data_IF_352251400228
#
_entry.id   IF_352251400228
#
_cell.length_a   1.000
_cell.length_b   1.000
_cell.length_c   1.000
_cell.angle_alpha   90.00
_cell.angle_beta   90.00
_cell.angle_gamma   90.00
#
_symmetry.space_group_name_H-M   'P 1'
#
loop_
_entity.id
_entity.type
_entity.pdbx_description
1 polymer ?
#
# COMPACT_ATOMS: atom_id res chain seq x y z
N UNK A 1 12.89 33.72 4.61
CA UNK A 1 12.69 32.70 6.37
C UNK A 1 13.33 31.20 6.23
N UNK A 2 14.92 30.99 7.09
CA UNK A 2 15.52 29.79 6.74
C UNK A 2 14.51 28.70 7.32
N UNK A 3 13.46 27.93 6.73
CA UNK A 3 13.15 26.75 7.04
C UNK A 3 13.88 26.01 7.84
N UNK A 4 13.81 25.37 9.09
CA UNK A 4 15.01 24.42 9.67
C UNK A 4 14.80 23.19 8.65
N UNK A 5 15.91 22.86 8.51
CA UNK A 5 15.62 21.61 7.93
C UNK A 5 16.18 20.62 8.76
N UNK A 6 15.13 19.73 9.27
CA UNK A 6 14.91 18.50 9.31
C UNK A 6 15.74 17.89 9.28
N UNK A 7 16.99 17.19 10.03
CA UNK A 7 17.54 16.02 9.58
C UNK A 7 17.22 14.81 9.08
N UNK A 8 15.83 14.61 8.77
CA UNK A 8 14.98 13.26 8.54
C UNK A 8 15.75 12.89 6.70
N UNK A 9 16.28 11.86 6.60
CA UNK A 9 17.05 11.56 5.47
C UNK A 9 15.86 10.96 4.98
N UNK A 10 15.35 11.31 3.91
CA UNK A 10 13.92 10.62 2.78
C UNK A 10 14.49 9.41 2.31
N UNK A 11 13.45 8.62 2.56
CA UNK A 11 13.24 7.36 1.92
C UNK A 11 12.75 7.63 0.40
N UNK A 12 13.81 7.04 -0.58
CA UNK A 12 13.41 7.31 -2.03
C UNK A 12 13.71 5.96 -2.82
N UNK A 13 13.28 5.88 -4.02
CA UNK A 13 13.39 4.55 -4.91
C UNK A 13 14.34 3.95 -4.51
N UNK A 14 15.68 4.89 -4.74
CA UNK A 14 16.93 4.31 -4.68
C UNK A 14 17.95 3.47 -3.61
N UNK A 15 16.91 4.24 -2.31
CA UNK A 15 17.29 3.97 -0.75
C UNK A 15 15.89 2.73 -0.77
N UNK A 16 15.46 2.07 -1.37
CA UNK A 16 14.98 0.63 -1.09
C UNK A 16 15.86 -0.48 -1.53
N UNK A 17 16.17 -0.11 -2.97
CA UNK A 17 17.25 -0.90 -3.48
C UNK A 17 18.38 -1.18 -2.97
N UNK A 18 18.74 0.23 -2.36
CA UNK A 18 20.53 -0.27 -1.58
C UNK A 18 20.25 -0.66 -0.84
N UNK A 19 19.16 -0.55 0.03
CA UNK A 19 18.32 -1.86 1.39
C UNK A 19 18.85 -3.51 0.88
N UNK A 20 17.47 -3.62 -0.47
CA UNK A 20 17.90 -4.69 -0.51
C UNK A 20 19.39 -5.34 -1.10
N UNK A 21 20.02 -4.51 -1.50
CA UNK A 21 21.58 -5.02 -1.58
C UNK A 21 22.25 -5.16 -0.53
N UNK A 22 22.24 -4.79 0.50
CA UNK A 22 21.99 -4.87 1.81
C UNK A 22 21.93 -6.03 2.62
N UNK A 23 20.87 -6.49 2.51
CA UNK A 23 19.78 -7.23 3.43
C UNK A 23 19.46 -6.87 4.62
N UNK A 24 18.91 -5.26 4.62
CA UNK A 24 18.66 -4.47 5.08
C UNK A 24 16.98 -4.69 4.73
N UNK A 25 15.95 -5.28 5.45
CA UNK A 25 14.21 -5.27 5.55
C UNK A 25 13.61 -3.59 5.35
N UNK A 26 12.42 -3.94 4.48
CA UNK A 26 11.74 -2.44 4.15
C UNK A 26 10.45 -2.99 4.55
N UNK A 27 9.92 -2.09 5.56
CA UNK A 27 8.88 -1.91 6.21
C UNK A 27 7.55 -1.00 5.82
N UNK A 28 6.58 -1.41 5.16
CA UNK A 28 5.80 -0.71 4.31
C UNK A 28 4.46 -1.05 5.64
N UNK A 29 3.65 0.28 5.05
CA UNK A 29 2.06 -0.19 5.78
C UNK A 29 1.04 0.95 4.93
N UNK A 30 -0.38 0.29 4.92
CA UNK A 30 -0.77 1.90 4.02
C UNK A 30 -1.33 2.79 5.50
N UNK A 31 -1.64 3.83 4.79
CA UNK A 31 -2.21 5.22 4.93
C UNK A 31 -3.09 5.70 4.45
N UNK A 32 -4.24 6.58 4.66
CA UNK A 32 -5.39 7.02 4.06
C UNK A 32 -5.77 8.35 4.15
N UNK A 33 -5.28 8.59 5.53
CA UNK A 33 -5.39 10.19 6.14
C UNK A 33 -4.34 10.79 6.63
N UNK A 34 -4.03 11.84 6.35
CA UNK A 34 -3.06 13.07 7.39
C UNK A 34 -2.94 12.55 8.57
N UNK A 35 -3.75 12.25 9.41
CA UNK A 35 -3.81 11.63 11.27
C UNK A 35 -2.64 10.79 11.12
N UNK A 36 -3.21 9.52 10.41
CA UNK A 36 -2.48 8.18 10.33
C UNK A 36 -1.32 8.12 9.72
N UNK A 37 -1.19 8.98 8.53
CA UNK A 37 0.26 8.81 7.62
C UNK A 37 1.14 8.96 8.62
N UNK A 38 0.98 10.63 9.75
CA UNK A 38 1.79 11.07 10.73
C UNK A 38 2.54 10.18 11.78
N UNK A 39 1.19 9.61 12.26
CA UNK A 39 1.75 8.29 12.97
C UNK A 39 2.48 7.31 12.45
N UNK A 40 2.45 6.60 11.25
CA UNK A 40 3.16 5.32 10.65
C UNK A 40 4.09 6.30 10.47
N UNK A 41 4.43 7.72 9.58
CA UNK A 41 5.84 7.94 8.76
C UNK A 41 7.03 8.62 10.44
N UNK A 42 6.21 8.85 11.82
CA UNK A 42 6.76 9.02 12.93
C UNK A 42 7.40 7.64 13.43
N UNK A 43 6.68 6.53 13.31
CA UNK A 43 7.07 5.36 13.67
C UNK A 43 8.29 4.57 12.94
N UNK A 44 8.60 5.36 11.84
CA UNK A 44 9.56 5.03 11.06
C UNK A 44 9.55 3.97 9.65
N UNK A 45 7.93 3.75 9.23
CA UNK A 45 8.15 2.79 8.35
C UNK A 45 8.58 3.98 7.10
N UNK A 46 9.41 2.53 6.12
CA UNK A 46 10.26 3.29 5.52
C UNK A 46 9.02 3.74 4.17
N UNK A 47 7.96 2.95 3.57
CA UNK A 47 7.22 3.24 2.76
C UNK A 47 5.82 3.26 3.43
N UNK A 48 5.13 4.32 2.91
CA UNK A 48 3.48 4.25 3.16
C UNK A 48 3.09 4.03 1.80
N UNK A 49 1.65 3.41 1.30
CA UNK A 49 1.22 3.29 0.43
C UNK A 49 -0.71 3.15 0.66
N UNK A 50 -0.45 4.00 -0.40
CA UNK A 50 -2.06 4.86 -0.42
C UNK A 50 -2.57 3.87 -1.38
N UNK A 51 -3.01 2.71 -0.66
CA UNK A 51 -3.85 1.54 -1.71
C UNK A 51 -5.17 2.00 -1.37
N UNK A 52 -5.84 1.20 -2.46
CA UNK A 52 -7.11 1.23 -3.47
C UNK A 52 -8.12 0.57 -2.28
N UNK A 53 -7.25 -0.57 -1.34
CA UNK A 53 -7.68 -0.90 -0.26
C UNK A 53 -8.77 0.21 0.76
N UNK A 54 -8.09 1.31 0.36
CA UNK A 54 -9.43 2.37 0.62
C UNK A 54 -10.34 2.22 0.45
N UNK A 55 -11.14 1.54 -0.74
CA UNK A 55 -12.05 1.07 -0.85
C UNK A 55 -13.31 0.20 0.49
N UNK A 56 -12.35 -0.77 1.21
CA UNK A 56 -12.46 -1.66 1.45
C UNK A 56 -12.72 -0.83 2.90
N UNK A 57 -11.54 -0.32 3.58
CA UNK A 57 -11.83 0.11 5.05
C UNK A 57 -12.22 1.32 5.25
N UNK A 58 -12.22 2.89 4.18
CA UNK A 58 -12.36 3.56 4.74
C UNK A 58 -14.23 4.00 3.76
N UNK A 59 -14.23 3.21 3.00
CA UNK A 59 -15.87 3.41 2.05
C UNK A 59 -16.49 2.19 2.18
N UNK A 60 -16.33 1.84 2.49
CA UNK A 60 -17.09 0.26 3.27
C UNK A 60 -17.35 -0.53 2.11
N UNK A 61 -16.41 -0.59 1.01
CA UNK A 61 -17.22 -1.73 -0.17
C UNK A 61 -16.44 -3.03 0.25
N UNK A 62 -17.34 -3.90 -0.74
CA UNK A 62 -16.51 -5.17 -0.15
C UNK A 62 -15.47 -5.41 -1.41
N UNK A 63 -14.97 -4.78 -2.52
CA UNK A 63 -14.17 -4.71 -3.31
C UNK A 63 -13.29 -3.91 -3.73
N UNK A 64 -12.06 -3.75 -3.58
CA UNK A 64 -11.54 -2.57 -4.50
C UNK A 64 -11.59 -1.57 -5.35
N UNK A 65 -12.57 -2.46 -6.13
CA UNK A 65 -13.18 -2.27 -7.98
C UNK A 65 -13.87 -0.32 -7.08
N UNK A 66 -14.57 0.06 -6.60
CA UNK A 66 -15.06 1.29 -6.82
C UNK A 66 -14.80 2.24 -6.47
N UNK A 67 -13.33 2.58 -6.26
CA UNK A 67 -12.71 3.75 -5.51
C UNK A 67 -12.19 4.34 -6.66
N UNK A 68 -12.39 5.69 -7.03
CA UNK A 68 -12.04 6.23 -8.28
C UNK A 68 -10.41 7.09 -7.93
N UNK A 69 -9.98 7.56 -9.24
CA UNK A 69 -8.80 8.25 -9.61
C UNK A 69 -8.76 9.31 -8.44
N UNK A 70 -9.84 9.93 -8.77
CA UNK A 70 -10.17 11.00 -7.23
C UNK A 70 -10.11 11.38 -5.72
N UNK A 71 -10.48 10.14 -5.91
CA UNK A 71 -10.29 9.90 -4.19
C UNK A 71 -9.06 9.45 -3.78
N UNK A 72 -8.37 8.56 -4.50
CA UNK A 72 -7.26 7.93 -4.36
C UNK A 72 -6.26 9.22 -3.95
N UNK A 73 -6.41 10.25 -5.25
CA UNK A 73 -5.88 11.94 -5.17
C UNK A 73 -6.00 12.14 -3.70
N UNK A 74 -7.15 12.18 -3.49
CA UNK A 74 -7.85 13.06 -2.28
C UNK A 74 -6.99 12.22 -1.17
N UNK A 75 -6.81 11.19 -0.86
CA UNK A 75 -6.09 10.33 -0.12
C UNK A 75 -4.92 10.92 0.05
N UNK A 76 -4.17 10.41 -1.24
CA UNK A 76 -2.82 10.85 -1.37
C UNK A 76 -2.34 11.86 -0.83
N UNK A 77 -3.36 13.20 -1.37
CA UNK A 77 -2.81 14.57 -0.97
C UNK A 77 -2.37 15.31 0.32
N UNK A 78 -4.03 13.74 1.27
CA UNK A 78 -3.44 14.01 2.80
C UNK A 78 -2.36 13.28 3.49
N UNK A 79 -1.81 12.03 2.49
CA UNK A 79 -0.66 11.24 3.40
C UNK A 79 0.28 12.37 3.18
N UNK A 80 0.73 12.63 1.70
CA UNK A 80 1.84 13.76 1.43
C UNK A 80 2.38 14.69 2.01
N UNK A 81 1.06 15.50 2.68
CA UNK A 81 1.42 16.48 3.33
C UNK A 81 1.89 16.34 5.00
N UNK A 82 1.68 14.84 5.40
CA UNK A 82 1.65 14.74 6.71
C UNK A 82 3.31 13.85 6.83
N UNK A 83 3.63 13.31 5.80
CA UNK A 83 5.20 12.79 6.25
C UNK A 83 6.43 13.63 6.02
N UNK A 84 7.46 13.69 6.64
CA UNK A 84 8.69 13.87 6.71
C UNK A 84 9.63 12.85 5.93
N UNK A 85 9.54 11.57 6.18
CA UNK A 85 10.70 10.61 5.74
C UNK A 85 10.13 9.67 4.99
N UNK A 86 8.76 9.23 4.93
CA UNK A 86 8.50 7.87 4.23
C UNK A 86 8.43 8.54 2.63
N UNK A 87 9.11 6.89 1.58
CA UNK A 87 8.62 6.86 0.55
C UNK A 87 6.97 6.79 0.35
N UNK A 88 5.76 7.99 -0.65
CA UNK A 88 4.63 7.34 -0.83
C UNK A 88 4.14 6.88 -2.00
N UNK A 89 4.29 5.71 -1.95
CA UNK A 89 3.86 5.20 -3.60
C UNK A 89 2.38 4.87 -3.08
N UNK A 90 1.08 5.57 -4.39
CA UNK A 90 0.05 5.89 -4.93
C UNK A 90 -0.87 3.97 -5.98
N UNK A 91 -1.88 3.69 -5.21
CA UNK A 91 -1.95 2.89 -6.53
C UNK A 91 -2.93 3.89 -7.19
N UNK A 92 -3.01 3.00 -8.55
CA UNK A 92 -3.53 3.29 -9.67
C UNK A 92 -4.89 2.48 -9.44
N UNK A 93 -5.93 3.03 -8.90
CA UNK A 93 -7.24 1.92 -9.17
C UNK A 93 -7.91 1.40 -10.01
N UNK A 94 -8.90 0.49 -10.45
CA UNK A 94 -9.21 -0.26 -11.50
C UNK A 94 -10.21 0.77 -12.30
N UNK A 95 -10.03 0.45 -13.68
CA UNK A 95 -10.33 0.90 -14.60
C UNK A 95 -9.61 2.10 -15.21
N UNK A 96 -8.60 2.78 -14.47
CA UNK A 96 -7.39 3.65 -14.81
C UNK A 96 -6.20 3.45 -15.87
N UNK A 97 -5.94 2.35 -15.55
CA UNK A 97 -4.97 2.14 -16.43
C UNK A 97 -4.68 0.72 -17.37
N UNK A 98 -6.17 -0.13 -16.73
CA UNK A 98 -6.11 -1.39 -17.97
C UNK A 98 -6.34 -1.32 -19.67
N UNK A 99 -7.25 -0.33 -19.70
CA UNK A 99 -8.19 -0.06 -20.63
C UNK A 99 -6.76 0.45 -21.94
N UNK A 100 -5.87 1.42 -21.57
CA UNK A 100 -5.47 2.09 -22.68
C UNK A 100 -3.93 2.60 -21.88
N UNK A 101 -2.94 2.68 -22.68
CA UNK A 101 -1.73 3.06 -22.05
C UNK A 101 -1.39 4.44 -22.30
N UNK A 102 -2.33 5.19 -22.21
CA UNK A 102 -2.38 6.86 -22.76
C UNK A 102 -3.06 7.27 -21.52
N UNK A 103 -4.07 6.39 -21.07
CA UNK A 103 -4.67 7.02 -19.92
C UNK A 103 -3.81 6.39 -18.94
N UNK A 104 -3.74 5.24 -18.71
CA UNK A 104 -2.71 4.83 -17.90
C UNK A 104 -1.92 5.98 -17.01
N UNK A 105 -1.35 6.26 -18.78
CA UNK A 105 -0.24 7.78 -18.06
C UNK A 105 -0.84 8.86 -17.93
N UNK A 106 -2.09 9.33 -18.02
CA UNK A 106 -2.58 10.38 -17.42
C UNK A 106 -3.51 10.20 -16.39
N UNK A 107 -3.46 9.29 -15.55
CA UNK A 107 -3.82 8.70 -14.38
C UNK A 107 -2.71 9.21 -13.33
N UNK A 108 -2.09 8.23 -14.12
CA UNK A 108 -0.38 8.58 -13.11
C UNK A 108 0.37 9.57 -13.25
N UNK A 109 0.10 10.67 -14.24
CA UNK A 109 0.58 12.26 -14.04
C UNK A 109 -0.71 12.97 -13.35
N UNK A 110 -1.83 12.46 -12.78
CA UNK A 110 -2.61 13.55 -12.02
C UNK A 110 -2.57 12.74 -10.79
N UNK A 111 -2.17 11.49 -10.13
CA UNK A 111 -1.81 11.42 -9.00
C UNK A 111 -0.36 12.48 -8.12
N UNK A 112 0.66 12.17 -9.30
CA UNK A 112 1.70 12.26 -9.53
C UNK A 112 1.53 13.87 -9.09
N UNK A 113 1.21 14.63 -9.63
CA UNK A 113 0.84 16.56 -9.54
C UNK A 113 -0.38 16.75 -9.07
N UNK A 114 -1.65 16.07 -8.47
CA UNK A 114 -2.18 16.81 -8.01
C UNK A 114 -2.41 16.36 -5.93
N UNK A 115 -1.58 14.99 -5.88
CA UNK A 115 -1.42 14.47 -4.80
C UNK A 115 0.13 15.32 -4.03
N UNK A 116 0.95 14.98 -5.31
CA UNK A 116 2.31 14.87 -5.12
C UNK A 116 3.05 13.58 -4.31
N UNK A 117 2.29 12.32 -4.95
CA UNK A 117 2.56 10.95 -4.09
C UNK A 117 4.11 10.98 -5.00
N UNK A 118 5.03 9.79 -4.69
CA UNK A 118 6.46 10.11 -5.13
C UNK A 118 6.67 8.44 -6.30
N UNK A 119 5.50 7.67 -6.68
CA UNK A 119 5.68 6.81 -7.19
C UNK A 119 4.15 6.20 -7.00
N UNK A 120 3.88 5.24 -8.58
CA UNK A 120 2.49 4.92 -8.42
C UNK A 120 2.50 3.62 -7.92
N UNK A 121 1.38 2.43 -7.74
CA UNK A 121 1.70 1.15 -7.95
C UNK A 121 0.60 0.92 -9.00
N UNK A 122 0.60 -0.68 -9.73
CA UNK A 122 -0.44 -1.15 -10.20
C UNK A 122 -0.58 -2.43 -10.23
N UNK A 123 -1.47 -2.99 -10.73
CA UNK A 123 -2.06 -4.53 -10.57
C UNK A 123 -1.48 -5.79 -12.27
N UNK A 124 -0.86 -6.39 -12.28
CA UNK A 124 -0.52 -7.38 -13.32
C UNK A 124 0.64 -7.34 -13.84
N UNK A 125 0.94 -8.18 -14.53
CA UNK A 125 2.03 -8.15 -15.26
C UNK A 125 2.22 -8.37 -16.79
N UNK A 126 2.02 -9.13 -17.86
CA UNK A 126 2.47 -8.52 -19.24
C UNK A 126 1.33 -8.43 -20.13
N UNK A 127 0.03 -8.20 -19.21
CA UNK A 127 -1.25 -7.77 -19.22
C UNK A 127 -1.25 -6.19 -19.43
N UNK A 128 -0.51 -6.09 -19.14
CA UNK A 128 -0.68 -4.19 -18.71
C UNK A 128 0.92 -3.60 -18.90
N UNK A 129 1.44 -4.52 -19.55
CA UNK A 129 3.20 -4.58 -19.92
C UNK A 129 2.90 -3.12 -20.32
N UNK A 130 2.14 -2.58 -21.71
CA UNK A 130 2.31 -1.21 -22.20
C UNK A 130 2.19 -0.06 -21.45
N UNK A 131 1.07 -0.07 -20.72
CA UNK A 131 1.23 1.11 -19.22
C UNK A 131 2.29 1.50 -18.73
N UNK A 132 2.42 -0.13 -18.40
CA UNK A 132 3.67 0.32 -17.04
C UNK A 132 5.02 1.16 -17.88
N UNK A 133 5.39 0.54 -19.15
CA UNK A 133 6.16 0.93 -19.69
C UNK A 133 5.93 2.91 -20.66
N UNK A 134 4.34 3.00 -20.65
CA UNK A 134 4.44 4.27 -21.09
C UNK A 134 4.24 5.09 -19.74
N UNK A 135 4.08 5.12 -18.67
CA UNK A 135 4.45 5.36 -16.89
C UNK A 135 5.89 6.18 -16.99
N UNK A 136 6.32 4.44 -17.24
CA UNK A 136 8.43 4.80 -16.97
C UNK A 136 8.85 5.15 -17.72
N UNK A 137 8.98 5.65 -19.13
CA UNK A 137 8.81 6.26 -20.28
C UNK A 137 8.73 7.82 -19.49
N UNK A 138 7.84 8.16 -18.87
CA UNK A 138 7.27 9.47 -18.51
C UNK A 138 8.24 10.23 -17.39
N UNK A 139 9.12 9.35 -16.71
CA UNK A 139 10.13 9.04 -15.78
C UNK A 139 9.11 9.44 -14.32
N UNK A 140 7.96 8.70 -13.87
CA UNK A 140 7.28 8.00 -13.13
C UNK A 140 7.74 6.62 -12.58
N UNK A 141 8.01 6.74 -11.05
CA UNK A 141 8.69 5.42 -10.48
C UNK A 141 7.26 4.38 -10.96
N UNK A 142 7.54 3.36 -10.67
CA UNK A 142 6.46 2.47 -10.98
C UNK A 142 6.88 1.06 -10.00
N UNK A 143 5.86 0.75 -9.00
CA UNK A 143 6.10 -0.76 -8.32
C UNK A 143 4.90 -1.78 -9.55
N UNK A 144 5.31 -2.94 -9.42
CA UNK A 144 4.53 -3.47 -9.82
C UNK A 144 3.53 -4.19 -8.72
N UNK A 145 2.67 -5.31 -8.77
CA UNK A 145 1.73 -6.35 -8.06
C UNK A 145 1.52 -7.10 -8.74
N UNK A 146 2.14 -8.62 -8.57
CA UNK A 146 1.05 -9.73 -8.71
C UNK A 146 1.06 -11.18 -7.43
N UNK A 147 0.73 -11.94 -8.19
CA UNK A 147 0.06 -12.61 -7.46
C UNK A 147 -1.37 -12.45 -7.38
N UNK A 148 -2.34 -12.77 -6.05
CA UNK A 148 -3.35 -12.09 -5.73
C UNK A 148 -3.26 -10.67 -6.13
N UNK A 149 -4.19 -10.26 -7.27
CA UNK A 149 -4.49 -9.22 -7.59
C UNK A 149 -5.93 -8.61 -7.37
N UNK A 150 -6.06 -7.93 -6.16
CA UNK A 150 -7.47 -7.81 -5.37
C UNK A 150 -8.61 -6.95 -6.63
N UNK A 151 -8.06 -6.19 -7.75
CA UNK A 151 -8.68 -5.56 -8.64
C UNK A 151 -8.90 -6.60 -10.14
N UNK A 152 -8.62 -8.16 -9.66
CA UNK A 152 -9.06 -8.82 -10.46
C UNK A 152 -9.82 -9.92 -9.73
N UNK A 153 -10.63 -9.80 -8.64
CA UNK A 153 -11.32 -10.47 -8.14
C UNK A 153 -12.25 -11.33 -8.55
N UNK A 154 -13.19 -10.70 -9.58
CA UNK A 154 -14.13 -11.26 -10.18
C UNK A 154 -14.10 -12.45 -11.30
N UNK A 155 -12.35 -12.04 -11.73
CA UNK A 155 -11.94 -13.03 -12.60
C UNK A 155 -11.29 -14.70 -11.62
N UNK A 156 -10.84 -13.74 -10.27
CA UNK A 156 -10.90 -14.86 -9.80
C UNK A 156 -11.49 -15.81 -8.83
N UNK A 157 -12.30 -14.87 -8.49
CA UNK A 157 -13.96 -15.51 -7.84
C UNK A 157 -13.88 -15.83 -6.58
N UNK A 158 -12.77 -15.56 -5.97
CA UNK A 158 -11.49 -15.75 -4.33
C UNK A 158 -10.53 -14.94 -4.28
N UNK A 159 -10.89 -15.35 -3.04
CA UNK A 159 -9.29 -14.71 -2.05
C UNK A 159 -8.30 -15.98 -1.75
N UNK A 160 -8.24 -16.91 -2.77
CA UNK A 160 -7.37 -17.89 -2.21
C UNK A 160 -6.23 -17.74 -2.96
N UNK A 161 -5.10 -18.31 -2.01
CA UNK A 161 -3.55 -18.36 -2.34
C UNK A 161 -3.49 -18.81 -4.04
N UNK A 162 -2.51 -18.13 -4.94
CA UNK A 162 -2.67 -17.92 -6.16
C UNK A 162 -0.53 -18.82 -6.56
N UNK A 163 -0.78 -18.68 -7.74
CA UNK A 163 0.56 -19.66 -8.30
C UNK A 163 0.81 -21.00 -7.11
N UNK A 164 -0.42 -21.55 -7.06
CA UNK A 164 -0.01 -22.94 -6.54
C UNK A 164 0.81 -23.99 -7.77
N UNK A 165 -0.32 -23.83 -8.81
CA UNK A 165 -0.04 -24.57 -9.88
C UNK A 165 1.17 -23.94 -10.85
N UNK A 166 1.67 -25.10 -11.18
CA UNK A 166 3.12 -24.73 -12.61
C UNK A 166 3.17 -23.94 -13.22
N UNK A 167 2.14 -23.91 -13.72
CA UNK A 167 2.23 -22.88 -14.75
C UNK A 167 1.69 -21.43 -14.58
N UNK A 168 1.13 -21.00 -13.15
CA UNK A 168 1.18 -19.95 -12.76
C UNK A 168 2.28 -19.42 -11.92
N UNK A 169 2.88 -20.27 -11.95
CA UNK A 169 4.00 -19.95 -11.10
C UNK A 169 5.22 -19.41 -12.01
N UNK A 170 5.55 -20.83 -12.30
CA UNK A 170 5.88 -20.15 -14.08
C UNK A 170 5.76 -18.52 -14.64
N UNK A 171 4.46 -18.10 -14.84
CA UNK A 171 4.59 -17.16 -15.22
C UNK A 171 3.96 -15.98 -14.42
N UNK A 172 4.34 -16.27 -13.40
CA UNK A 172 4.50 -15.08 -12.06
C UNK A 172 6.07 -14.84 -12.18
N UNK A 173 7.10 -15.86 -12.21
CA UNK A 173 8.42 -15.75 -12.61
C UNK A 173 8.93 -14.89 -13.61
N UNK A 174 7.95 -15.02 -14.80
CA UNK A 174 8.36 -14.28 -16.21
C UNK A 174 7.82 -12.82 -15.91
N UNK A 175 7.01 -12.67 -14.83
CA UNK A 175 6.19 -11.80 -15.08
C UNK A 175 7.25 -10.42 -14.28
N UNK A 176 7.86 -10.98 -12.91
CA UNK A 176 8.44 -10.23 -12.15
C UNK A 176 9.73 -10.24 -12.58
N UNK A 177 10.56 -11.07 -13.90
CA UNK A 177 11.77 -10.56 -14.34
C UNK A 177 11.67 -9.63 -15.28
N UNK A 178 10.44 -9.53 -16.60
CA UNK A 178 10.05 -8.49 -16.98
C UNK A 178 9.63 -7.16 -15.94
N UNK A 179 8.92 -7.11 -14.97
CA UNK A 179 8.73 -5.98 -14.81
C UNK A 179 10.16 -5.28 -14.16
N UNK A 180 10.76 -6.10 -13.53
CA UNK A 180 12.31 -5.66 -13.58
C UNK A 180 13.10 -5.23 -14.85
N UNK A 181 13.05 -6.13 -15.74
CA UNK A 181 13.65 -5.36 -16.28
C UNK A 181 13.24 -4.04 -17.68
N UNK A 182 11.89 -3.90 -17.44
CA UNK A 182 11.09 -2.60 -17.58
C UNK A 182 11.54 -1.47 -16.92
N UNK A 183 12.38 -1.43 -16.08
CA UNK A 183 12.85 -0.67 -14.63
C UNK A 183 11.59 -0.08 -13.49
N UNK A 184 10.64 -1.11 -13.22
CA UNK A 184 10.27 -1.23 -11.76
C UNK A 184 11.03 -0.91 -10.86
N UNK A 185 10.62 -0.16 -9.93
CA UNK A 185 11.47 -0.44 -8.77
C UNK A 185 11.51 -1.25 -7.50
N UNK A 186 10.32 -1.48 -7.45
CA UNK A 186 9.76 -2.58 -6.73
C UNK A 186 8.78 -3.42 -7.39
N UNK A 187 8.41 -5.01 -6.42
CA UNK A 187 7.31 -5.77 -6.74
C UNK A 187 6.57 -6.27 -5.58
N UNK A 188 5.25 -5.77 -5.19
CA UNK A 188 4.46 -6.61 -4.48
C UNK A 188 4.27 -7.91 -4.67
N UNK A 189 4.16 -8.93 -3.78
CA UNK A 189 4.04 -10.07 -4.22
C UNK A 189 2.65 -10.46 -3.15
N UNK A 190 1.27 -10.99 -3.40
CA UNK A 190 0.51 -10.96 -2.49
C UNK A 190 -0.18 -12.47 -2.49
N UNK A 191 -0.60 -13.13 -1.37
CA UNK A 191 -1.00 -14.82 -1.42
C UNK A 191 -0.48 -15.45 -2.41
N UNK A 192 0.71 -15.85 -2.46
CA UNK A 192 1.35 -16.95 -3.18
C UNK A 192 2.20 -17.75 -2.32
N UNK A 193 2.35 -19.36 -2.51
CA UNK A 193 3.36 -19.78 -1.74
C UNK A 193 5.14 -19.15 -0.91
N UNK A 194 5.29 -19.06 -0.14
CA UNK A 194 6.29 -18.28 0.43
C UNK A 194 7.69 -19.03 0.12
N UNK A 195 7.58 -20.49 -0.72
CA UNK A 195 8.85 -21.02 -1.05
C UNK A 195 8.81 -20.27 -2.73
N UNK A 196 8.44 -19.84 -3.45
CA UNK A 196 7.77 -19.07 -5.07
C UNK A 196 8.39 -17.57 -4.59
N UNK A 197 7.81 -17.09 -3.49
CA UNK A 197 8.21 -15.92 -2.84
C UNK A 197 9.49 -15.68 -2.88
N UNK A 198 10.58 -16.95 -2.35
CA UNK A 198 11.37 -16.62 -1.85
C UNK A 198 12.44 -16.44 -3.41
N UNK A 199 12.08 -17.82 -3.99
CA UNK A 199 12.72 -17.71 -5.28
C UNK A 199 12.66 -16.32 -6.68
N UNK A 200 11.34 -15.79 -6.26
CA UNK A 200 11.09 -14.79 -7.22
C UNK A 200 12.34 -13.76 -6.67
N UNK A 201 12.51 -13.52 -4.82
CA UNK A 201 13.43 -12.39 -4.14
C UNK A 201 14.79 -12.61 -4.63
N UNK A 202 15.00 -13.68 -4.91
CA UNK A 202 16.12 -14.25 -5.23
C UNK A 202 16.72 -14.07 -6.72
N UNK A 203 15.71 -13.90 -7.25
CA UNK A 203 16.10 -14.20 -8.90
C UNK A 203 16.13 -12.67 -9.26
N UNK A 204 15.47 -11.64 -8.36
CA UNK A 204 15.37 -10.05 -9.06
C UNK A 204 16.29 -9.44 -8.21
N UNK A 205 16.98 -8.34 -8.65
CA UNK A 205 17.73 -7.16 -7.86
C UNK A 205 16.38 -5.79 -7.51
N UNK A 206 15.87 -5.88 -7.86
CA UNK A 206 14.75 -5.05 -6.91
C UNK A 206 14.04 -5.56 -6.02
N UNK A 207 13.25 -4.71 -5.17
CA UNK A 207 12.76 -5.20 -3.83
C UNK A 207 11.37 -5.90 -4.12
N UNK A 208 11.64 -6.93 -3.55
CA UNK A 208 10.30 -7.86 -3.40
C UNK A 208 9.46 -7.43 -2.01
N UNK A 209 8.07 -7.15 -1.89
CA UNK A 209 7.34 -6.82 -0.54
C UNK A 209 6.50 -7.82 -0.61
N UNK A 210 6.12 -8.56 0.35
CA UNK A 210 5.18 -9.64 0.68
C UNK A 210 3.99 -9.55 1.78
N UNK A 211 3.00 -9.66 1.07
CA UNK A 211 1.65 -9.37 2.25
C UNK A 211 1.50 -11.22 2.24
N UNK A 212 0.54 -11.89 2.75
CA UNK A 212 0.61 -13.40 2.81
C UNK A 212 1.51 -13.82 1.57
N UNK A 213 2.46 -13.74 1.55
CA UNK A 213 3.82 -14.17 0.80
C UNK A 213 5.35 -14.84 1.57
N UNK A 214 5.17 -14.93 3.07
CA UNK A 214 5.84 -15.79 3.71
C UNK A 214 6.90 -14.52 4.09
N UNK A 215 8.25 -15.17 4.41
CA UNK A 215 8.71 -13.93 5.12
C UNK A 215 10.33 -13.63 4.95
N UNK A 216 10.50 -14.67 3.46
CA UNK A 216 11.59 -15.36 2.54
C UNK A 216 11.95 -13.67 1.92
N UNK A 217 11.21 -12.76 1.35
CA UNK A 217 10.96 -11.85 0.85
C UNK A 217 11.99 -10.00 1.39
N UNK A 218 12.16 -9.25 0.62
CA UNK A 218 13.28 -8.21 1.28
C UNK A 218 11.85 -7.24 1.87
N UNK A 219 11.09 -7.27 2.16
CA UNK A 219 9.93 -6.36 3.07
C UNK A 219 8.59 -7.11 3.01
N UNK A 220 7.89 -6.09 3.96
CA UNK A 220 6.49 -6.67 4.32
C UNK A 220 5.23 -5.35 4.12
N UNK A 221 4.06 -6.01 3.87
CA UNK A 221 3.16 -4.76 3.62
C UNK A 221 2.11 -4.80 4.56
N UNK A 222 1.70 -4.99 4.80
CA UNK A 222 -0.42 -4.65 5.96
C UNK A 222 -1.11 -3.04 5.43
N UNK A 223 -2.51 -3.74 5.30
CA UNK A 223 -3.41 -2.20 5.60
C UNK A 223 -3.42 -2.30 7.05
N UNK A 224 -2.72 -0.62 7.32
CA UNK A 224 -2.97 -0.51 8.78
C UNK A 224 -4.21 -0.44 9.73
N UNK A 225 -5.42 -0.54 9.33
CA UNK A 225 -6.82 -0.91 9.60
C UNK A 225 -6.62 -2.41 10.51
N UNK A 226 -6.29 -3.38 9.34
CA UNK A 226 -6.17 -4.87 9.75
C UNK A 226 -5.13 -4.53 11.28
N UNK A 227 -4.19 -4.35 10.60
CA UNK A 227 -2.65 -4.62 11.52
C UNK A 227 -2.91 -3.81 12.64
N UNK A 228 -3.94 -2.64 13.17
CA UNK A 228 -4.24 -2.16 14.38
C UNK A 228 -5.25 -3.05 14.83
N UNK A 229 -6.13 -3.76 14.08
CA UNK A 229 -7.49 -4.54 14.65
C UNK A 229 -8.88 -3.47 14.85
N UNK A 230 -9.32 -2.18 13.58
CA UNK A 230 -9.84 -1.86 13.25
C UNK A 230 -10.66 -2.60 12.47
N UNK A 231 -10.59 -3.53 11.54
CA UNK A 231 -11.44 -4.20 11.11
C UNK A 231 -11.55 -5.49 11.89
N UNK A 232 -12.77 -5.53 12.23
CA UNK A 232 -13.09 -6.41 13.33
C UNK A 232 -13.01 -8.17 13.14
N UNK A 233 -13.78 -8.09 12.39
CA UNK A 233 -14.01 -9.60 11.37
C UNK A 233 -13.33 -10.28 10.14
N UNK A 234 -11.89 -9.27 10.00
CA UNK A 234 -10.62 -9.68 9.22
C UNK A 234 -9.97 -10.31 9.79
N UNK A 235 -10.03 -11.93 9.59
CA UNK A 235 -8.48 -12.48 10.80
C UNK A 235 -7.76 -13.32 9.68
N UNK A 236 -7.30 -12.76 8.68
CA UNK A 236 -6.80 -14.12 7.82
C UNK A 236 -5.57 -14.58 8.36
N UNK A 237 -5.20 -15.74 8.39
CA UNK A 237 -3.98 -16.29 8.64
C UNK A 237 -2.57 -15.69 8.47
N UNK A 238 -2.56 -14.78 7.44
CA UNK A 238 -0.87 -14.15 7.15
C UNK A 238 -1.23 -12.82 8.11
N UNK A 239 -2.35 -12.32 8.37
CA UNK A 239 -2.28 -11.18 9.59
C UNK A 239 -2.09 -11.61 10.81
N UNK A 240 -0.88 -10.61 11.75
CA UNK A 240 -1.19 -10.26 12.89
C UNK A 240 -1.28 -9.10 13.12
N UNK A 241 -2.05 -8.52 13.76
CA UNK A 241 -2.44 -8.07 15.00
C UNK A 241 -1.87 -7.55 16.16
N UNK A 242 -1.28 -5.72 16.14
CA UNK A 242 -0.51 -5.66 17.11
C UNK A 242 -1.37 -4.85 18.04
N UNK A 243 -2.43 -4.40 17.86
CA UNK A 243 -3.51 -3.86 18.77
C UNK A 243 -5.30 -4.27 18.68
N UNK A 244 -5.71 -4.29 19.44
CA UNK A 244 -7.32 -4.66 18.97
C UNK A 244 -8.28 -3.51 19.15
N UNK A 245 -8.00 -2.39 18.33
CA UNK A 245 -8.63 -1.01 18.45
C UNK A 245 -9.86 -0.50 18.26
N UNK A 246 -10.47 -1.94 17.25
CA UNK A 246 -11.92 -1.98 17.79
C UNK A 246 -12.57 -1.85 18.80
N UNK A 247 -12.14 -2.51 19.72
CA UNK A 247 -12.65 -2.86 21.18
C UNK A 247 -12.30 -1.47 22.25
N UNK A 248 -11.14 -1.27 22.16
CA UNK A 248 -10.51 -0.08 22.49
C UNK A 248 -11.43 1.19 22.64
N UNK A 249 -11.84 1.38 21.29
CA UNK A 249 -12.09 2.47 21.06
C UNK A 249 -13.96 2.79 21.20
N UNK A 250 -14.17 1.27 20.46
CA UNK A 250 -15.54 1.15 21.43
C UNK A 250 -15.95 1.20 22.85
N UNK A 251 -14.62 1.09 23.65
CA UNK A 251 -14.85 1.20 25.17
C UNK A 251 -14.58 3.06 24.79
N UNK A 252 -13.85 3.57 25.00
CA UNK A 252 -13.67 4.51 24.95
C UNK A 252 -14.60 5.41 24.62
N UNK A 253 -15.56 5.43 23.75
CA UNK A 253 -16.66 5.81 22.61
C UNK A 253 -17.56 5.97 24.31
N UNK A 254 -17.99 4.74 24.14
CA UNK A 254 -18.94 4.20 25.12
C UNK A 254 -18.86 4.91 26.84
N UNK A 255 -17.37 5.13 27.30
CA UNK A 255 -17.24 6.05 27.98
C UNK A 255 -17.71 7.24 28.29
N UNK A 256 -17.55 8.19 27.13
CA UNK A 256 -17.49 9.49 26.78
C UNK A 256 -19.17 10.02 26.64
N UNK A 257 -19.91 8.39 25.90
CA UNK A 257 -21.37 8.43 26.00
C UNK A 257 -22.25 8.62 27.55
N UNK A 258 -21.19 8.17 28.08
CA UNK A 258 -21.89 7.45 29.64
C UNK A 258 -21.59 9.08 30.80
N UNK A 259 -20.47 9.62 30.02
CA UNK A 259 -20.02 10.39 30.97
C UNK A 259 -21.18 12.45 30.51
N UNK A 260 -20.97 12.25 29.28
CA UNK A 260 -22.31 12.91 28.61
C UNK A 260 -23.66 13.19 29.39
N UNK A 261 -24.27 11.91 29.40
CA UNK A 261 -25.40 11.22 29.79
C UNK A 261 -25.74 11.97 30.92
N UNK A 262 -24.42 11.51 31.76
CA UNK A 262 -24.26 11.65 33.90
C UNK A 262 -23.97 12.95 33.87
N UNK A 263 -24.06 13.74 32.99
CA UNK A 263 -23.49 15.69 33.15
C UNK A 263 -22.57 15.61 33.83
N UNK A 264 -21.31 14.80 33.44
CA UNK A 264 -19.83 14.84 34.13
C UNK A 264 -18.83 15.63 33.16
N UNK A 265 -19.46 15.13 31.67
CA UNK A 265 -18.20 15.82 30.70
C UNK A 265 -19.39 16.76 30.09
N UNK A 266 -19.12 18.12 29.85
CA UNK A 266 -18.17 18.74 30.17
C UNK A 266 -18.65 19.01 32.26
N UNK A 267 -17.13 18.87 32.95
CA UNK A 267 -17.43 19.63 33.87
C UNK A 267 -16.37 20.28 34.08
N UNK A 268 -16.79 21.40 35.48
CA UNK A 268 -16.25 22.65 36.09
C UNK A 268 -14.95 23.37 35.34
N UNK A 269 -14.15 22.27 35.14
CA UNK A 269 -12.95 22.81 34.30
C UNK A 269 -12.50 22.57 33.16
N UNK A 270 -13.61 21.99 32.57
CA UNK A 270 -13.38 21.84 31.06
C UNK A 270 -14.44 22.78 30.35
N UNK A 271 -15.43 23.84 30.95
CA UNK A 271 -16.41 24.72 30.37
C UNK A 271 -15.79 26.32 30.47
N UNK A 272 -16.15 26.74 29.42
CA UNK A 272 -15.23 28.14 29.49
C UNK A 272 -16.71 29.20 30.39
#
# INVERSE_FOLDING_TARGET
MSVAKNDYKRITVKTLVDMKAKGEKISMLTAYDYTMAKIVDGAGVDVILVGDSASNVMAGHETTLPITLDQMIYHAAGVVRAINRSLVVVDLPFGSYQSDPKEALRSAIRIMKESGGHAVKLEGGKEVKESIKRILNAGIPVMGHLGLTPQSIYKFGTYTVRAKEEQEAEKLKEDAIMLERMGCFAVVLEKIPAKLAKEVAESITIPVIGIGAGNGVDGQVLVLHDMLGMTYEFQPRFLRRYMNLYEDMSKSIGQYVKDVKAVDFPNDQEQY
#
